data_IF_780813610340
#
_entry.id   IF_780813610340
#
_cell.length_a   1.000
_cell.length_b   1.000
_cell.length_c   1.000
_cell.angle_alpha   90.00
_cell.angle_beta   90.00
_cell.angle_gamma   90.00
#
_symmetry.space_group_name_H-M   'P 1'
#
loop_
_entity.id
_entity.type
_entity.pdbx_description
1 polymer ?
#
# COMPACT_ATOMS: atom_id res chain seq x y z
N UNK A 1 -19.05 -25.13 19.26
CA UNK A 1 -18.45 -25.08 17.97
C UNK A 1 -17.87 -24.14 17.86
N UNK A 2 -16.55 -23.62 17.51
CA UNK A 2 -15.81 -22.05 17.50
C UNK A 2 -16.23 -21.44 16.77
N UNK A 3 -16.40 -20.16 16.78
CA UNK A 3 -17.20 -19.14 16.01
C UNK A 3 -16.58 -18.98 14.39
N UNK A 4 -16.98 -18.77 13.53
CA UNK A 4 -16.11 -18.69 12.66
C UNK A 4 -15.61 -17.33 12.60
N UNK A 5 -14.48 -17.56 12.30
CA UNK A 5 -12.99 -16.32 12.34
C UNK A 5 -13.36 -15.50 11.50
N UNK A 6 -13.85 -14.06 11.26
CA UNK A 6 -14.16 -12.72 10.77
C UNK A 6 -12.47 -12.82 9.40
N UNK A 7 -13.50 -12.13 8.48
CA UNK A 7 -12.47 -11.80 7.89
C UNK A 7 -11.29 -10.41 8.31
N UNK A 8 -11.62 -9.86 8.95
CA UNK A 8 -11.15 -8.07 9.76
C UNK A 8 -10.28 -9.29 10.59
N UNK A 9 -10.16 -10.39 12.17
CA UNK A 9 -9.72 -10.95 12.59
C UNK A 9 -8.26 -11.93 11.90
N UNK A 10 -8.90 -12.21 11.18
CA UNK A 10 -7.45 -12.63 9.80
C UNK A 10 -6.63 -11.95 9.69
N UNK A 11 -6.84 -10.93 8.75
CA UNK A 11 -6.46 -9.64 8.42
C UNK A 11 -5.50 -8.90 9.67
N UNK A 12 -6.06 -8.91 10.89
CA UNK A 12 -5.40 -8.40 12.26
C UNK A 12 -4.20 -9.17 12.56
N UNK A 13 -4.25 -10.83 11.97
CA UNK A 13 -2.41 -11.34 12.27
C UNK A 13 -1.86 -11.31 11.47
N UNK A 14 -2.35 -10.55 10.06
CA UNK A 14 -0.99 -10.19 9.41
C UNK A 14 -0.90 -8.37 9.30
N UNK A 15 -1.66 -7.67 10.49
CA UNK A 15 -1.39 -6.55 10.26
C UNK A 15 0.11 -6.49 11.53
N UNK A 16 0.71 -5.66 11.23
CA UNK A 16 1.57 -5.16 12.49
C UNK A 16 0.97 -4.27 13.64
N UNK A 17 1.30 -5.14 14.92
CA UNK A 17 0.60 -4.67 16.69
C UNK A 17 -0.24 -3.72 16.24
N UNK A 18 0.66 -2.62 15.88
CA UNK A 18 0.72 -0.92 16.03
C UNK A 18 -0.08 -0.64 15.21
N UNK A 19 -0.77 -1.19 14.27
CA UNK A 19 -1.93 -0.58 13.44
C UNK A 19 -3.46 -1.37 13.20
N UNK A 20 -3.34 -2.38 14.14
CA UNK A 20 -4.79 -3.25 14.23
C UNK A 20 -5.94 -2.70 14.16
N UNK A 21 -5.62 -0.92 14.90
CA UNK A 21 -7.01 -0.64 15.67
C UNK A 21 -6.61 0.61 14.39
N UNK A 22 -6.21 0.47 12.94
CA UNK A 22 -5.61 1.68 12.30
C UNK A 22 -7.71 2.17 11.49
N UNK A 23 -7.73 3.40 11.35
CA UNK A 23 -9.40 3.68 11.06
C UNK A 23 -8.51 4.69 9.85
N UNK A 24 -9.22 4.37 8.77
CA UNK A 24 -9.62 5.21 7.38
C UNK A 24 -10.13 6.46 8.04
N UNK A 25 -9.69 7.54 8.33
CA UNK A 25 -10.42 8.56 9.08
C UNK A 25 -10.55 10.15 7.97
N UNK A 26 -9.29 9.77 7.11
CA UNK A 26 -9.41 11.06 6.13
C UNK A 26 -10.49 10.56 4.76
N UNK A 27 -11.33 11.41 4.37
CA UNK A 27 -12.24 11.03 3.42
C UNK A 27 -11.94 10.95 2.24
N UNK A 28 -11.56 11.14 1.59
CA UNK A 28 -10.72 10.56 0.26
C UNK A 28 -10.67 9.10 0.32
N UNK A 29 -9.58 8.67 1.59
CA UNK A 29 -9.50 6.79 1.74
C UNK A 29 -9.98 6.84 2.32
N UNK A 30 -11.65 7.06 2.62
CA UNK A 30 -12.76 6.38 2.75
C UNK A 30 -13.37 6.28 1.69
N UNK A 31 -13.28 7.57 0.27
CA UNK A 31 -14.07 7.31 -0.65
C UNK A 31 -13.44 6.37 -1.75
N UNK A 32 -12.25 6.26 -1.82
CA UNK A 32 -11.35 5.30 -2.36
C UNK A 32 -11.58 3.93 -1.80
N UNK A 33 -11.83 3.71 -0.96
CA UNK A 33 -12.23 1.87 -0.69
C UNK A 33 -13.62 1.96 -0.85
N UNK A 34 -14.46 3.09 -0.56
CA UNK A 34 -16.08 2.86 -1.41
C UNK A 34 -16.02 2.69 -3.34
N UNK A 35 -14.80 3.13 -3.55
CA UNK A 35 -14.60 3.06 -5.19
C UNK A 35 -13.90 1.59 -5.22
N UNK A 36 -13.17 0.96 -4.52
CA UNK A 36 -12.32 0.21 -5.00
C UNK A 36 -13.86 -1.23 -4.72
N UNK A 37 -14.35 -1.13 -3.39
CA UNK A 37 -15.55 -2.21 -3.14
C UNK A 37 -16.54 -2.12 -4.10
N UNK A 38 -17.06 -0.73 -4.77
CA UNK A 38 -17.90 -1.05 -6.25
C UNK A 38 -17.90 -1.65 -7.18
N UNK A 39 -16.23 -1.26 -7.50
CA UNK A 39 -15.69 -2.05 -9.31
C UNK A 39 -14.99 -3.67 -8.36
N UNK A 40 -15.45 -4.21 -7.41
CA UNK A 40 -15.46 -5.38 -6.98
C UNK A 40 -15.53 -6.57 -8.02
N UNK A 41 -14.91 -7.78 -8.03
CA UNK A 41 -15.49 -8.71 -8.78
C UNK A 41 -16.43 -9.54 -7.83
N UNK A 42 -17.73 -9.67 -8.55
CA UNK A 42 -18.75 -10.96 -7.23
C UNK A 42 -17.70 -12.35 -7.41
N UNK A 43 -17.84 -12.98 -6.07
CA UNK A 43 -17.62 -14.17 -5.71
C UNK A 43 -18.43 -15.04 -4.14
N UNK A 44 -17.90 -15.74 -4.17
CA UNK A 44 -18.34 -16.59 -3.07
C UNK A 44 -18.04 -15.94 -1.39
N UNK A 45 -18.49 -15.56 -0.73
CA UNK A 45 -18.01 -15.00 0.31
C UNK A 45 -17.77 -13.37 0.17
N UNK A 46 -18.02 -12.74 -0.87
CA UNK A 46 -18.21 -11.16 -0.91
C UNK A 46 -17.27 -10.55 -2.45
N UNK A 47 -17.09 -9.53 -2.81
CA UNK A 47 -16.82 -9.16 -3.95
C UNK A 47 -15.08 -9.22 -3.82
N UNK A 48 -14.28 -9.62 -4.62
CA UNK A 48 -12.94 -9.93 -4.66
C UNK A 48 -12.27 -8.02 -5.11
N UNK A 49 -11.37 -7.55 -4.89
CA UNK A 49 -10.81 -6.57 -5.80
C UNK A 49 -10.15 -7.17 -7.30
N UNK A 50 -11.05 -6.26 -8.23
CA UNK A 50 -10.78 -6.11 -9.57
C UNK A 50 -9.92 -5.88 -10.17
N UNK A 51 -10.18 -4.38 -10.29
CA UNK A 51 -9.16 -3.04 -10.72
C UNK A 51 -9.32 -2.23 -10.06
N UNK A 52 -8.80 -0.98 -10.11
CA UNK A 52 -8.69 0.35 -9.87
C UNK A 52 -7.81 1.35 -9.51
N UNK A 53 -8.48 2.27 -9.00
CA UNK A 53 -7.20 3.26 -8.72
C UNK A 53 -6.21 3.23 -7.54
N UNK A 54 -5.15 3.31 -7.87
CA UNK A 54 -4.01 3.42 -6.84
C UNK A 54 -4.01 5.03 -6.01
N UNK A 55 -3.21 4.60 -4.77
CA UNK A 55 -4.01 5.82 -3.56
C UNK A 55 -2.18 5.98 -3.07
N UNK A 56 -1.92 7.17 -3.54
CA UNK A 56 -0.49 7.73 -2.78
C UNK A 56 -1.05 9.16 -1.46
N UNK A 57 -0.53 8.34 -0.54
CA UNK A 57 -0.58 8.90 0.73
C UNK A 57 0.52 9.61 1.36
N UNK A 58 0.67 11.03 1.08
CA UNK A 58 1.71 12.22 1.47
C UNK A 58 2.10 12.71 2.16
N UNK A 59 2.92 13.05 2.86
CA UNK A 59 3.48 13.40 4.20
C UNK A 59 4.26 13.89 5.32
N UNK A 60 4.80 14.62 5.95
CA UNK A 60 5.51 14.55 6.90
C UNK A 60 5.62 13.34 7.74
N UNK A 61 7.36 13.29 8.48
CA UNK A 61 7.22 11.91 9.38
C UNK A 61 5.95 12.28 10.24
N UNK A 62 5.50 11.41 10.69
CA UNK A 62 3.98 10.99 12.13
C UNK A 62 3.17 11.53 11.76
N UNK A 63 3.01 12.01 10.36
CA UNK A 63 1.60 12.53 10.36
C UNK A 63 0.43 11.09 10.13
N UNK A 64 1.00 9.93 9.93
CA UNK A 64 -0.27 8.95 10.31
C UNK A 64 -0.04 7.88 8.85
N UNK A 65 0.64 8.46 7.88
CA UNK A 65 0.33 8.17 6.68
C UNK A 65 0.46 6.16 6.43
N UNK A 66 1.25 5.68 7.41
CA UNK A 66 1.21 3.87 7.48
C UNK A 66 -0.22 3.14 8.46
N UNK A 67 -0.29 4.45 9.03
CA UNK A 67 -2.13 4.14 9.97
C UNK A 67 -2.97 4.47 9.01
N UNK A 68 -3.19 5.66 8.39
CA UNK A 68 -4.36 5.64 6.99
C UNK A 68 -4.35 4.64 6.26
N UNK A 69 -2.87 4.18 5.81
CA UNK A 69 -2.88 3.20 4.74
C UNK A 69 -3.64 1.05 5.09
N UNK A 70 -3.34 1.51 6.65
CA UNK A 70 -3.46 -0.03 6.79
C UNK A 70 -5.33 0.32 7.05
N UNK A 71 -5.52 1.30 8.01
CA UNK A 71 -6.94 1.93 7.67
C UNK A 71 -8.01 1.65 6.59
N UNK A 72 -7.16 2.02 5.27
CA UNK A 72 -7.80 1.78 4.17
C UNK A 72 -7.98 0.25 4.22
N UNK A 73 -6.97 -0.62 3.83
CA UNK A 73 -7.45 -2.43 4.17
C UNK A 73 -8.29 -2.54 5.16
N UNK A 74 -8.14 -2.12 6.22
CA UNK A 74 -9.56 -2.42 6.77
C UNK A 74 -11.05 -1.86 6.86
N UNK A 75 -10.93 -0.89 6.28
CA UNK A 75 -12.45 -0.04 5.51
C UNK A 75 -12.72 -1.01 4.36
N UNK A 76 -12.21 -1.73 3.57
CA UNK A 76 -11.98 -2.28 2.67
C UNK A 76 -12.35 -3.77 3.49
N UNK A 77 -12.49 -4.26 4.19
CA UNK A 77 -12.87 -5.51 5.14
C UNK A 77 -13.48 -5.42 5.64
N UNK A 78 -13.92 -4.29 6.06
CA UNK A 78 -15.45 -3.55 6.82
C UNK A 78 -17.03 -3.62 5.76
N UNK A 79 -16.30 -3.39 4.74
CA UNK A 79 -17.02 -3.56 3.24
C UNK A 79 -17.50 -4.75 2.88
N UNK A 80 -17.00 -6.11 3.72
CA UNK A 80 -17.38 -7.13 2.87
C UNK A 80 -15.93 -7.61 1.63
N UNK A 81 -15.45 -6.30 1.33
CA UNK A 81 -13.95 -6.92 0.45
C UNK A 81 -13.25 -8.55 0.52
N UNK A 82 -13.28 -9.18 -0.38
CA UNK A 82 -12.66 -10.66 0.27
C UNK A 82 -10.77 -10.08 -0.47
N UNK A 83 -10.39 -9.77 0.53
CA UNK A 83 -9.09 -9.17 0.18
C UNK A 83 -7.66 -10.61 0.20
N UNK A 84 -6.87 -9.91 -0.83
CA UNK A 84 -5.57 -10.69 -1.25
C UNK A 84 -4.71 -9.77 -1.09
N UNK A 85 -3.91 -9.86 -0.34
CA UNK A 85 -2.83 -8.23 -0.10
C UNK A 85 -1.65 -8.84 0.30
N UNK A 86 -1.18 -8.22 -0.04
CA UNK A 86 0.95 -7.71 0.51
C UNK A 86 1.06 -6.48 1.16
N UNK A 87 1.92 -6.52 2.24
CA UNK A 87 2.10 -5.06 2.32
C UNK A 87 3.92 -5.36 3.10
N UNK A 88 4.67 -4.02 2.23
CA UNK A 88 6.21 -4.27 2.26
C UNK A 88 6.45 -2.99 2.42
N UNK A 89 7.68 -2.39 3.12
CA UNK A 89 8.11 -1.36 3.31
C UNK A 89 8.88 -1.05 1.64
N UNK A 90 9.56 0.56 1.21
CA UNK A 90 10.07 0.06 -0.12
C UNK A 90 11.81 -0.20 0.53
N UNK A 91 12.41 -0.46 1.94
CA UNK A 91 13.69 -0.75 2.50
C UNK A 91 13.68 -2.81 1.96
N UNK A 92 12.22 -3.15 2.96
CA UNK A 92 12.21 -4.02 2.74
C UNK A 92 12.13 -5.23 1.98
N UNK A 93 11.51 -4.40 0.57
CA UNK A 93 11.14 -4.98 -1.02
C UNK A 93 12.56 -4.72 -1.65
N UNK A 94 13.29 -4.21 -1.51
CA UNK A 94 14.57 -4.17 -2.05
C UNK A 94 15.37 -5.25 -1.02
N UNK A 95 15.07 -5.33 0.06
CA UNK A 95 16.08 -6.64 0.68
C UNK A 95 15.72 -8.04 0.67
N UNK A 96 14.39 -7.93 0.13
CA UNK A 96 14.15 -8.98 -0.19
C UNK A 96 13.94 -9.56 -1.81
N UNK A 97 13.95 -8.69 -2.65
CA UNK A 97 14.25 -9.12 -4.36
C UNK A 97 15.89 -9.04 -4.36
N UNK A 98 17.12 -8.36 -3.22
CA UNK A 98 17.97 -9.16 -3.67
C UNK A 98 18.83 -10.35 -3.81
N UNK A 99 19.29 -10.55 -4.75
CA UNK A 99 19.89 -11.65 -5.42
C UNK A 99 20.56 -12.50 -4.26
N UNK A 100 19.93 -13.88 -4.28
CA UNK A 100 21.20 -14.67 -3.13
C UNK A 100 20.97 -16.31 -3.49
N UNK A 101 21.95 -17.21 -2.84
CA UNK A 101 21.88 -18.57 -4.10
C UNK A 101 20.86 -18.88 -3.37
N UNK A 102 19.84 -20.19 -3.73
CA UNK A 102 18.84 -20.76 -3.41
C UNK A 102 17.38 -19.81 -3.21
N UNK A 103 17.63 -18.09 -3.69
CA UNK A 103 16.61 -17.64 -3.26
C UNK A 103 16.01 -16.92 -4.59
N UNK A 104 14.97 -17.25 -5.15
CA UNK A 104 13.79 -16.96 -6.15
C UNK A 104 13.54 -15.29 -6.35
N UNK A 105 14.24 -14.36 -6.23
CA UNK A 105 13.61 -13.11 -6.06
C UNK A 105 13.06 -12.66 -7.25
N UNK A 106 12.90 -13.17 -8.23
CA UNK A 106 11.60 -12.98 -9.36
C UNK A 106 9.93 -13.79 -9.22
N UNK A 107 10.23 -14.44 -8.36
CA UNK A 107 9.28 -15.29 -7.88
C UNK A 107 8.42 -14.62 -7.01
N UNK A 108 9.21 -13.66 -6.17
CA UNK A 108 8.94 -13.06 -5.03
C UNK A 108 8.28 -11.63 -5.96
N UNK A 109 9.13 -11.09 -6.91
CA UNK A 109 8.93 -10.06 -7.27
C UNK A 109 7.33 -9.87 -8.42
N UNK A 110 6.91 -11.18 -8.86
CA UNK A 110 5.97 -11.55 -9.73
C UNK A 110 4.83 -11.68 -8.44
N UNK A 111 5.09 -12.24 -7.06
CA UNK A 111 3.88 -11.83 -5.98
C UNK A 111 3.60 -10.78 -5.58
N UNK A 112 4.70 -9.86 -5.52
CA UNK A 112 3.90 -8.44 -5.03
C UNK A 112 3.50 -7.83 -6.27
N UNK A 113 3.84 -8.18 -7.89
CA UNK A 113 3.52 -7.57 -8.95
C UNK A 113 2.15 -8.31 -9.16
N UNK A 114 1.93 -9.28 -9.03
CA UNK A 114 0.56 -9.63 -9.02
C UNK A 114 -0.74 -9.83 -8.36
N UNK A 115 -0.16 -9.58 -6.63
CA UNK A 115 -1.07 -9.49 -5.61
C UNK A 115 -2.32 -8.38 -5.54
N UNK A 116 -3.52 -8.89 -5.59
CA UNK A 116 -4.93 -8.31 -5.88
C UNK A 116 -4.80 -6.39 -4.78
N UNK A 117 -4.01 -6.35 -4.00
CA UNK A 117 -3.59 -5.36 -3.37
C UNK A 117 -2.18 -4.91 -2.67
N UNK A 118 -1.85 -4.29 -3.00
CA UNK A 118 0.04 -4.14 -2.72
C UNK A 118 -0.16 -2.98 -1.63
N UNK A 119 0.39 -2.78 -0.70
CA UNK A 119 0.51 -1.58 0.39
C UNK A 119 1.89 -1.73 0.50
N UNK A 120 2.27 -0.48 0.12
CA UNK A 120 4.20 0.19 -0.60
C UNK A 120 3.92 0.87 0.30
N UNK A 121 5.14 0.78 1.58
CA UNK A 121 4.87 1.59 2.47
C UNK A 121 6.76 2.98 2.16
N UNK A 122 6.37 3.73 2.73
CA UNK A 122 7.76 5.21 2.69
C UNK A 122 8.28 4.64 1.60
N UNK A 123 7.62 4.46 0.43
CA UNK A 123 8.53 4.41 -0.78
C UNK A 123 9.01 6.21 -1.13
N UNK A 124 10.26 5.92 -1.35
CA UNK A 124 11.61 7.31 -1.51
C UNK A 124 12.38 7.43 -0.42
N UNK A 125 12.10 6.70 1.00
CA UNK A 125 13.03 7.47 2.03
C UNK A 125 14.37 6.87 2.05
N UNK A 126 14.72 6.21 1.18
CA UNK A 126 16.63 5.88 0.98
C UNK A 126 16.33 6.19 -0.21
N UNK A 127 17.78 6.63 -0.40
CA UNK A 127 18.68 6.84 -1.72
C UNK A 127 18.62 5.65 -2.77
N UNK A 128 18.39 5.87 -3.67
CA UNK A 128 17.98 4.99 -4.57
C UNK A 128 19.41 4.73 -5.24
N UNK A 129 19.34 3.84 -6.00
CA UNK A 129 20.64 2.94 -6.94
C UNK A 129 19.70 2.71 -7.77
N UNK A 130 20.41 2.60 -9.70
CA UNK A 130 20.09 2.37 -10.70
C UNK A 130 19.22 0.82 -10.71
N UNK A 131 19.75 -0.23 -9.45
CA UNK A 131 19.52 -1.57 -9.76
C UNK A 131 17.60 -1.32 -8.65
N UNK A 132 17.83 -0.47 -7.48
CA UNK A 132 16.61 -0.41 -6.66
C UNK A 132 15.22 0.34 -8.16
N UNK A 133 15.57 1.68 -8.56
CA UNK A 133 15.19 1.76 -9.13
C UNK A 133 14.20 0.73 -10.65
N UNK A 134 15.03 0.32 -11.17
CA UNK A 134 14.65 -0.71 -12.09
C UNK A 134 13.88 -1.41 -11.41
N UNK A 135 13.83 -1.95 -10.55
CA UNK A 135 13.18 -3.25 -9.52
C UNK A 135 11.58 -2.28 -9.04
N UNK A 136 11.73 -1.14 -8.76
CA UNK A 136 10.81 -0.11 -8.52
C UNK A 136 10.10 -0.33 -9.52
N UNK A 137 10.69 0.12 -11.12
CA UNK A 137 9.83 0.84 -12.38
C UNK A 137 8.87 -0.48 -12.86
N UNK A 138 9.84 -1.86 -12.71
CA UNK A 138 9.24 -2.98 -12.81
C UNK A 138 7.67 -3.21 -11.78
N UNK A 139 7.46 -3.54 -10.95
CA UNK A 139 7.02 -3.56 -9.70
C UNK A 139 5.92 -2.48 -10.32
N UNK A 140 5.84 -1.53 -10.53
CA UNK A 140 5.40 -0.30 -10.34
C UNK A 140 4.25 -0.10 -11.82
N UNK A 141 4.97 -0.82 -12.89
CA UNK A 141 4.52 -0.90 -14.12
C UNK A 141 3.92 -1.91 -14.45
N UNK A 142 4.11 -3.29 -14.05
CA UNK A 142 3.24 -4.12 -14.01
C UNK A 142 1.72 -3.94 -13.22
N UNK A 143 1.53 -3.13 -12.20
CA UNK A 143 0.81 -3.29 -11.36
C UNK A 143 -0.21 -1.92 -11.99
N UNK A 144 0.43 -1.14 -12.48
CA UNK A 144 -0.06 0.03 -13.73
C UNK A 144 -0.84 -0.71 -14.86
N UNK A 145 -0.12 -1.39 -15.73
CA UNK A 145 -0.92 -2.01 -16.87
C UNK A 145 -1.95 -2.99 -16.73
N UNK A 146 -1.76 -3.26 -15.39
CA UNK A 146 -3.08 -4.04 -15.26
C UNK A 146 -3.91 -3.49 -14.11
N UNK A 147 -4.33 -2.77 -14.10
CA UNK A 147 -4.93 -1.50 -13.05
C UNK A 147 -4.75 -2.23 -11.66
N UNK A 148 -3.93 -2.57 -11.69
CA UNK A 148 -4.01 -3.29 -9.70
C UNK A 148 -3.93 -2.18 -8.78
N UNK A 149 -4.62 -2.28 -7.98
CA UNK A 149 -4.83 -1.10 -6.72
C UNK A 149 -3.65 -0.79 -5.70
N UNK A 150 -2.54 -0.17 -5.41
CA UNK A 150 -2.00 0.02 -4.73
C UNK A 150 -1.75 1.15 -3.98
N UNK A 151 -1.82 0.75 -2.25
CA UNK A 151 -1.50 1.96 -1.24
C UNK A 151 -0.30 2.57 -1.28
N UNK A 152 -0.02 3.45 -1.29
CA UNK A 152 1.38 3.78 -1.55
C UNK A 152 1.57 5.18 -0.24
N UNK A 153 2.56 5.01 0.45
CA UNK A 153 2.93 6.29 1.17
C UNK A 153 4.44 6.85 1.05
N UNK A 154 4.26 7.66 1.01
CA UNK A 154 6.08 8.60 1.09
C UNK A 154 5.35 9.88 2.19
N UNK A 155 7.20 10.07 2.56
CA UNK A 155 7.65 11.24 3.31
C UNK A 155 8.03 12.59 2.00
N UNK A 156 8.28 11.84 0.90
CA UNK A 156 8.63 13.15 -0.25
C UNK A 156 7.23 14.03 -0.23
N UNK A 157 8.04 15.39 -0.79
CA UNK A 157 7.10 16.49 -1.28
C UNK A 157 7.05 15.87 -3.16
N UNK A 158 5.80 15.87 -3.32
CA UNK A 158 5.49 15.60 -4.82
C UNK A 158 6.63 15.82 -5.84
N UNK A 159 7.32 17.44 -5.59
CA UNK A 159 8.58 17.68 -5.98
C UNK A 159 9.53 16.68 -6.16
N UNK A 160 9.64 16.23 -4.96
CA UNK A 160 11.04 15.35 -4.97
C UNK A 160 10.84 13.94 -5.39
N UNK A 161 9.69 13.44 -5.11
CA UNK A 161 9.42 12.27 -5.92
C UNK A 161 9.62 11.71 -7.38
N UNK A 162 10.02 12.68 -8.12
CA UNK A 162 10.43 12.86 -9.75
C UNK A 162 11.53 12.49 -9.59
N UNK A 163 12.45 13.45 -9.07
CA UNK A 163 14.45 13.02 -8.60
C UNK A 163 14.68 11.68 -7.89
N UNK A 164 13.68 11.06 -6.91
CA UNK A 164 14.03 10.46 -6.11
C UNK A 164 13.54 8.64 -6.58
N UNK A 165 12.29 8.85 -7.36
CA UNK A 165 11.96 7.63 -7.99
C UNK A 165 12.30 7.24 -9.48
N UNK A 166 12.83 8.41 -10.31
CA UNK A 166 13.02 8.09 -11.40
C UNK A 166 11.92 9.08 -12.49
N UNK A 167 11.96 9.54 -13.51
CA UNK A 167 10.67 9.75 -14.27
C UNK A 167 10.09 9.02 -14.75
N UNK A 168 10.34 7.70 -15.35
CA UNK A 168 9.13 6.88 -15.15
C UNK A 168 8.04 6.14 -13.87
N UNK A 169 9.02 6.03 -13.35
CA UNK A 169 7.58 6.02 -11.99
C UNK A 169 7.12 7.27 -11.94
N UNK A 170 7.39 8.17 -11.75
CA UNK A 170 6.88 9.28 -11.23
C UNK A 170 6.12 9.61 -12.27
N UNK A 171 5.56 9.25 -13.06
CA UNK A 171 4.69 9.26 -14.36
C UNK A 171 3.67 8.68 -14.34
N UNK A 172 3.75 7.14 -13.90
CA UNK A 172 3.04 6.24 -13.70
C UNK A 172 2.36 6.35 -12.46
N UNK A 173 2.89 6.73 -11.01
CA UNK A 173 2.10 7.44 -10.00
C UNK A 173 1.03 8.52 -10.06
N UNK A 174 1.96 9.15 -11.25
CA UNK A 174 1.02 10.75 -10.86
C UNK A 174 -1.02 10.31 -11.50
N UNK A 175 -0.46 9.28 -12.49
CA UNK A 175 -1.68 8.79 -13.28
C UNK A 175 -2.45 8.06 -12.59
N UNK A 176 -2.05 6.83 -12.25
CA UNK A 176 -2.71 5.68 -11.16
C UNK A 176 -3.20 5.83 -9.94
N UNK A 177 -2.74 7.11 -9.31
CA UNK A 177 -3.06 6.60 -7.87
C UNK A 177 -3.81 8.46 -7.59
N UNK A 178 -4.80 8.14 -7.15
CA UNK A 178 -5.82 9.21 -6.32
C UNK A 178 -4.16 9.62 -5.23
N UNK A 179 -4.24 11.18 -5.30
CA UNK A 179 -3.11 11.98 -4.12
C UNK A 179 -4.35 12.33 -3.01
N UNK A 180 -3.54 11.80 -2.05
CA UNK A 180 -3.72 12.32 -0.33
C UNK A 180 -2.98 12.94 0.43
N UNK A 181 -3.11 13.97 0.58
CA UNK A 181 -1.89 14.71 1.77
C UNK A 181 -2.41 14.65 3.14
N UNK A 182 -1.43 14.23 4.07
CA UNK A 182 -1.53 14.19 5.18
C UNK A 182 -0.92 15.69 6.00
N UNK A 183 -1.37 16.86 6.02
CA UNK A 183 -1.11 17.89 7.14
C UNK A 183 -1.17 17.46 8.43
N UNK A 184 0.19 18.01 9.52
CA UNK A 184 -0.31 18.12 11.10
C UNK A 184 0.53 18.19 11.73
N UNK A 185 0.51 17.73 12.82
CA UNK A 185 1.94 17.76 14.01
C UNK A 185 2.43 15.97 14.18
N UNK A 186 3.35 15.84 14.49
CA UNK A 186 3.94 14.61 14.59
C UNK A 186 2.96 13.55 15.41
N UNK A 187 2.18 12.68 15.08
CA UNK A 187 1.15 12.05 15.92
C UNK A 187 1.86 11.07 17.08
N UNK A 188 3.28 10.90 16.80
CA UNK A 188 3.98 9.78 17.84
C UNK A 188 4.59 10.64 18.88
N UNK A 189 4.76 12.16 18.24
CA UNK A 189 5.52 13.09 19.24
C UNK A 189 4.17 13.65 20.67
N UNK A 190 2.65 13.58 20.27
CA UNK A 190 1.66 14.11 20.45
C UNK A 190 0.63 12.94 21.47
N UNK A 191 1.35 11.67 21.29
CA UNK A 191 0.29 10.75 21.98
C UNK A 191 1.03 11.09 23.46
N UNK A 192 0.36 10.94 24.44
CA UNK A 192 0.98 10.76 25.90
C UNK A 192 1.39 9.68 26.18
N UNK A 193 2.67 9.47 26.70
CA UNK A 193 3.26 8.22 27.09
C UNK A 193 1.65 7.49 28.00
N UNK A 194 1.84 6.36 27.22
CA UNK A 194 0.74 5.51 27.97
C UNK A 194 1.75 4.79 29.48
#
# INVERSE_FOLDING_TARGET
>A
MPEPVTALELADARIPARYRRALAGHPQITAWADQIASVGRPGPGGPGIAEGPSLLIVGPTGTGKTHQAYGAVRALLTRGVRLRWEATTSADLHARLRPRAGHDAERDLQTLARCPLLLLDDLGAAKTSEWTEELTYRLINHRYEHMLPTLITTNLPTAELRTALGDRVASRLAEMTERVILTGPDRRRTAPAA
#
